data_IF_716013152152
#
_entry.id   IF_716013152152
#
_cell.length_a   1.000
_cell.length_b   1.000
_cell.length_c   1.000
_cell.angle_alpha   90.00
_cell.angle_beta   90.00
_cell.angle_gamma   90.00
#
_symmetry.space_group_name_H-M   'P 1'
#
loop_
_entity.id
_entity.type
_entity.pdbx_description
1 polymer ?
#
# COMPACT_ATOMS: atom_id res chain seq x y z
N UNK A 1 -8.10 10.89 -14.27
CA UNK A 1 -8.79 11.85 -13.88
C UNK A 1 -8.80 12.48 -12.43
N UNK A 2 -9.36 12.02 -11.21
CA UNK A 2 -9.49 12.12 -10.02
C UNK A 2 -8.28 12.39 -9.55
N UNK A 3 -7.04 11.56 -9.27
CA UNK A 3 -6.09 11.65 -8.65
C UNK A 3 -5.18 12.75 -9.20
N UNK A 4 -5.36 13.26 -10.36
CA UNK A 4 -4.93 14.25 -10.87
C UNK A 4 -5.43 15.52 -10.73
N UNK A 5 -6.99 15.85 -10.61
CA UNK A 5 -7.15 17.08 -10.51
C UNK A 5 -7.50 17.52 -9.29
N UNK A 6 -7.28 16.35 -8.29
CA UNK A 6 -7.00 16.72 -7.13
C UNK A 6 -5.11 17.09 -6.45
N UNK A 7 -4.17 16.51 -7.06
CA UNK A 7 -3.24 17.32 -7.04
C UNK A 7 -2.92 18.66 -8.28
N UNK A 8 -3.59 19.05 -8.93
CA UNK A 8 -3.92 20.53 -9.24
C UNK A 8 -4.53 21.52 -8.37
N UNK A 9 -5.50 20.68 -7.68
CA UNK A 9 -6.46 21.25 -6.60
C UNK A 9 -5.43 21.83 -5.54
N UNK A 10 -4.42 20.89 -4.70
CA UNK A 10 -3.55 21.11 -3.94
C UNK A 10 -2.68 22.42 -4.37
N UNK A 11 -2.29 22.57 -5.65
CA UNK A 11 -1.07 23.23 -6.12
C UNK A 11 -1.88 24.47 -6.42
N UNK A 12 -3.11 24.75 -6.46
CA UNK A 12 -3.76 25.59 -6.58
C UNK A 12 -3.79 26.64 -5.06
N UNK A 13 -4.01 25.90 -4.25
CA UNK A 13 -3.67 26.17 -2.63
C UNK A 13 -2.38 26.21 -1.60
N UNK A 14 -1.43 26.45 -2.88
CA UNK A 14 0.32 26.56 -2.27
C UNK A 14 0.51 25.26 -2.00
N UNK A 15 0.29 24.07 -2.15
CA UNK A 15 1.03 22.83 -1.61
C UNK A 15 2.52 22.82 -3.10
N UNK A 16 3.16 22.69 -2.67
CA UNK A 16 4.57 22.59 -3.06
C UNK A 16 4.76 20.76 -3.15
N UNK A 17 4.49 20.10 -2.43
CA UNK A 17 4.79 18.99 -2.32
C UNK A 17 3.59 18.21 -1.72
N UNK A 18 3.86 16.59 -3.03
CA UNK A 18 2.58 15.90 -3.42
C UNK A 18 2.57 14.41 -2.93
N UNK A 19 2.38 13.40 -2.05
CA UNK A 19 2.67 12.22 -2.07
C UNK A 19 1.78 11.61 -2.15
N UNK A 20 1.83 10.79 -3.44
CA UNK A 20 0.79 9.65 -3.75
C UNK A 20 1.25 8.37 -3.37
N UNK A 21 0.27 7.46 -2.22
CA UNK A 21 0.34 6.60 -1.45
C UNK A 21 -0.67 6.07 -1.42
N UNK A 22 -0.43 4.09 -1.94
CA UNK A 22 -1.75 3.47 -2.58
C UNK A 22 -1.55 2.07 -2.26
N UNK A 23 -2.45 1.67 -1.53
CA UNK A 23 -2.84 0.10 -1.14
C UNK A 23 -3.34 -0.74 -2.26
N UNK A 24 -3.12 -0.46 -3.36
CA UNK A 24 -4.25 -1.62 -4.18
C UNK A 24 -3.05 -1.78 -5.41
N UNK A 25 -2.76 -2.58 -6.09
CA UNK A 25 -2.14 -3.19 -6.83
C UNK A 25 -2.01 -2.37 -8.35
N UNK A 26 -3.99 -2.38 -8.38
CA UNK A 26 -4.01 -1.81 -9.85
C UNK A 26 -4.14 -0.27 -9.88
N UNK A 27 -3.47 0.25 -8.59
CA UNK A 27 -3.48 1.83 -8.45
C UNK A 27 -2.15 2.31 -8.75
N UNK A 28 -0.78 1.06 -8.90
CA UNK A 28 0.41 1.78 -8.35
C UNK A 28 1.02 2.28 -9.84
N UNK A 29 0.78 1.64 -10.60
CA UNK A 29 1.28 2.31 -12.37
C UNK A 29 0.39 3.36 -12.63
N UNK A 30 -0.93 3.34 -12.15
CA UNK A 30 -1.64 4.76 -12.66
C UNK A 30 -0.75 5.79 -11.46
N UNK A 31 -0.73 5.50 -10.41
CA UNK A 31 -0.46 6.97 -9.52
C UNK A 31 0.86 6.93 -10.14
N UNK A 32 2.30 6.36 -10.46
CA UNK A 32 3.33 6.67 -10.62
C UNK A 32 3.03 7.50 -11.81
N UNK A 33 2.77 6.99 -12.75
CA UNK A 33 2.22 7.46 -14.27
C UNK A 33 1.88 9.08 -13.92
N UNK A 34 0.66 9.30 -12.98
CA UNK A 34 0.53 10.93 -13.21
C UNK A 34 1.30 11.78 -12.21
N UNK A 35 2.51 11.17 -11.22
CA UNK A 35 2.78 11.72 -10.26
C UNK A 35 4.34 12.16 -10.85
N UNK A 36 4.55 11.33 -12.29
CA UNK A 36 5.40 11.77 -13.02
C UNK A 36 5.45 12.52 -14.12
N UNK A 37 3.91 12.84 -14.47
CA UNK A 37 3.74 13.74 -15.78
C UNK A 37 3.43 14.96 -14.70
N UNK A 38 3.11 14.79 -13.49
CA UNK A 38 2.71 16.72 -13.13
C UNK A 38 4.04 16.75 -12.92
N UNK A 39 5.10 16.20 -11.74
CA UNK A 39 6.42 16.73 -12.06
C UNK A 39 7.43 16.92 -13.36
N UNK A 40 6.86 16.52 -14.90
CA UNK A 40 7.43 17.21 -15.41
C UNK A 40 6.75 18.59 -15.67
N UNK A 41 5.28 18.92 -15.92
CA UNK A 41 4.37 19.95 -15.59
C UNK A 41 5.06 21.08 -15.53
N UNK A 42 5.37 20.30 -14.21
CA UNK A 42 5.72 21.57 -13.16
C UNK A 42 7.18 21.62 -13.12
N UNK A 43 7.92 21.65 -13.83
CA UNK A 43 8.96 21.55 -13.56
C UNK A 43 9.69 22.99 -13.61
N UNK A 44 10.54 23.61 -13.17
CA UNK A 44 10.65 24.65 -12.77
C UNK A 44 9.63 25.50 -12.24
N UNK A 45 8.97 25.25 -11.76
CA UNK A 45 7.58 25.94 -10.30
C UNK A 45 8.02 25.38 -9.02
N UNK A 46 9.13 24.80 -8.88
CA UNK A 46 9.19 24.48 -7.09
C UNK A 46 7.99 23.61 -6.71
N UNK A 47 7.23 22.67 -7.78
CA UNK A 47 6.57 21.54 -7.07
C UNK A 47 7.25 19.98 -7.40
N UNK A 48 6.99 19.08 -6.51
CA UNK A 48 7.23 17.78 -6.54
C UNK A 48 6.63 17.09 -6.23
N UNK A 49 5.73 16.27 -7.20
CA UNK A 49 5.18 15.05 -7.05
C UNK A 49 5.80 13.71 -7.13
N UNK A 50 5.43 12.85 -6.00
CA UNK A 50 5.98 11.98 -5.85
C UNK A 50 4.93 10.67 -6.13
N UNK A 51 5.26 9.60 -6.32
CA UNK A 51 4.95 8.16 -6.00
C UNK A 51 5.65 7.36 -4.66
N UNK A 52 4.82 7.15 -3.99
CA UNK A 52 5.54 6.11 -2.84
C UNK A 52 5.50 4.88 -3.00
N UNK A 53 5.89 3.62 -3.53
CA UNK A 53 5.50 3.18 -4.47
C UNK A 53 6.30 1.99 -3.15
N UNK A 54 7.04 2.03 -2.11
CA UNK A 54 7.59 1.27 -1.44
C UNK A 54 6.58 0.52 -0.41
N UNK A 55 5.79 1.60 0.09
CA UNK A 55 4.40 0.87 0.63
C UNK A 55 3.56 0.00 0.55
N UNK A 56 3.95 -0.10 -0.84
CA UNK A 56 3.15 -1.30 -1.70
C UNK A 56 3.74 -2.60 -2.35
N UNK A 57 4.88 -2.20 -2.43
CA UNK A 57 5.69 -3.27 -3.45
C UNK A 57 6.98 -3.58 -2.30
N UNK A 58 7.91 -2.83 -1.84
CA UNK A 58 9.11 -2.79 -1.29
C UNK A 58 8.90 -2.93 0.24
N UNK A 59 8.05 -3.14 0.99
CA UNK A 59 7.97 -3.30 2.48
C UNK A 59 8.32 -4.41 3.32
N UNK A 60 9.10 -5.27 2.78
CA UNK A 60 8.88 -6.58 3.09
C UNK A 60 8.45 -7.93 4.13
N UNK A 61 6.83 -7.10 3.97
CA UNK A 61 6.17 -7.90 4.80
C UNK A 61 6.30 -9.52 4.25
N UNK A 62 6.36 -10.12 3.14
CA UNK A 62 6.09 -11.34 2.42
C UNK A 62 7.44 -12.26 3.00
N UNK A 63 8.80 -11.60 3.11
CA UNK A 63 9.93 -12.05 3.76
C UNK A 63 9.99 -12.52 4.91
N UNK A 64 9.37 -11.20 5.75
CA UNK A 64 9.36 -11.29 6.89
C UNK A 64 8.54 -12.55 7.36
N UNK A 65 7.06 -12.83 6.93
CA UNK A 65 6.07 -14.03 6.84
C UNK A 65 6.76 -14.95 6.77
N UNK A 66 7.47 -15.32 5.77
CA UNK A 66 8.26 -16.63 5.55
C UNK A 66 9.19 -16.79 6.49
N UNK A 67 9.89 -15.86 6.65
CA UNK A 67 11.04 -15.40 8.16
C UNK A 67 9.93 -16.43 9.33
N UNK A 68 8.74 -16.38 9.30
CA UNK A 68 8.08 -17.03 10.51
C UNK A 68 8.01 -17.89 10.19
N UNK A 69 8.08 -18.65 9.52
CA UNK A 69 7.97 -20.35 9.06
C UNK A 69 6.61 -20.18 7.89
N UNK A 70 5.90 -18.90 7.74
CA UNK A 70 4.64 -19.46 6.84
C UNK A 70 5.38 -19.72 5.37
N UNK A 71 4.69 -20.90 4.97
CA UNK A 71 4.66 -20.69 2.93
C UNK A 71 4.22 -20.03 1.90
N UNK A 72 4.50 -19.73 1.18
CA UNK A 72 4.60 -18.79 0.41
C UNK A 72 3.38 -18.82 -0.14
N UNK A 73 2.79 -20.11 -0.44
CA UNK A 73 1.22 -20.27 -0.86
C UNK A 73 -0.03 -19.94 0.33
N UNK A 74 0.41 -20.24 1.68
CA UNK A 74 -0.25 -19.62 2.53
C UNK A 74 -0.09 -18.14 3.41
N UNK A 75 1.05 -17.72 2.11
CA UNK A 75 1.00 -16.05 3.21
C UNK A 75 0.08 -15.10 1.39
N UNK A 76 0.12 -16.01 0.43
CA UNK A 76 -1.24 -15.53 -0.66
C UNK A 76 -0.72 -14.15 -1.09
N UNK A 77 -1.54 -13.66 -1.86
CA UNK A 77 -1.07 -11.94 -2.55
C UNK A 77 -2.06 -10.98 -2.62
N UNK A 78 -3.77 -11.94 -2.04
CA UNK A 78 -4.72 -10.84 -2.17
C UNK A 78 -5.76 -11.58 -0.63
N UNK A 79 -6.34 -10.58 -0.12
CA UNK A 79 -6.47 -10.75 0.87
C UNK A 79 -6.24 -11.91 1.66
N UNK A 80 -5.41 -12.02 1.81
CA UNK A 80 -4.37 -13.33 2.97
C UNK A 80 -4.36 -12.75 4.15
N UNK A 81 -3.05 -13.73 4.55
CA UNK A 81 -2.54 -13.45 5.46
C UNK A 81 -2.63 -11.70 6.33
N UNK A 82 -1.74 -11.45 5.59
CA UNK A 82 -1.16 -10.31 5.80
C UNK A 82 -2.33 -9.10 5.74
N UNK A 83 -2.50 -8.92 4.37
CA UNK A 83 -4.33 -8.10 4.13
C UNK A 83 -5.22 -8.02 5.56
N UNK A 84 -5.55 -9.13 5.89
CA UNK A 84 -6.40 -9.36 7.04
C UNK A 84 -6.03 -9.37 8.11
N UNK A 85 -4.54 -9.47 8.77
CA UNK A 85 -3.93 -9.45 9.89
C UNK A 85 -4.18 -7.79 9.87
N UNK A 86 -3.77 -6.85 8.80
CA UNK A 86 -3.67 -5.28 8.75
C UNK A 86 -5.23 -4.59 9.51
N UNK A 87 -6.08 -5.59 8.37
CA UNK A 87 -7.47 -4.69 8.96
C UNK A 87 -7.78 -5.50 10.63
N UNK A 88 -7.82 -6.74 10.71
CA UNK A 88 -7.94 -6.83 12.22
C UNK A 88 -6.77 -5.81 13.43
N UNK A 89 -5.69 -5.20 13.23
CA UNK A 89 -4.93 -4.95 14.37
C UNK A 89 -5.66 -3.40 14.26
N UNK A 90 -6.04 -2.81 12.96
CA UNK A 90 -6.72 -1.78 12.94
C UNK A 90 -8.37 -1.64 13.44
N UNK A 91 -9.01 -2.48 13.16
CA UNK A 91 -10.81 -3.11 13.28
C UNK A 91 -11.12 -3.96 13.51
N UNK A 92 -11.07 -4.90 14.37
CA UNK A 92 -11.22 -6.27 14.80
C UNK A 92 -12.54 -7.10 14.24
N UNK A 93 -13.55 -5.38 14.01
CA UNK A 93 -15.18 -5.78 13.88
C UNK A 93 -14.77 -5.43 11.82
N UNK A 94 -13.86 -5.12 11.43
CA UNK A 94 -13.40 -5.48 9.97
C UNK A 94 -13.91 -6.67 9.61
N UNK A 95 -13.24 -7.59 10.06
CA UNK A 95 -13.03 -9.34 9.67
C UNK A 95 -14.22 -10.43 10.40
N UNK A 96 -15.08 -10.67 9.50
CA UNK A 96 -15.84 -11.78 10.12
C UNK A 96 -15.20 -12.57 10.71
N UNK A 97 -15.42 -13.30 11.64
CA UNK A 97 -14.43 -13.93 12.60
C UNK A 97 -15.39 -16.04 12.00
N UNK A 98 -16.82 -15.58 11.50
CA UNK A 98 -17.00 -16.76 10.91
C UNK A 98 -17.35 -16.24 9.12
N UNK A 99 -16.10 -16.55 8.15
CA UNK A 99 -16.69 -16.14 6.96
C UNK A 99 -16.93 -16.96 6.03
N UNK A 100 -18.46 -16.39 5.36
CA UNK A 100 -19.22 -17.58 4.26
C UNK A 100 -18.57 -17.98 3.11
N UNK A 101 -18.28 -18.99 3.36
CA UNK A 101 -17.69 -19.40 1.84
C UNK A 101 -18.30 -19.08 0.79
N UNK A 102 -17.56 -19.31 -0.68
CA UNK A 102 -18.11 -19.03 -1.74
C UNK A 102 -18.99 -20.12 -2.37
N UNK A 103 -19.72 -19.60 -2.92
CA UNK A 103 -20.88 -20.94 -3.47
C UNK A 103 -19.83 -22.08 -4.73
N UNK A 104 -20.07 -22.86 -4.61
CA UNK A 104 -19.66 -24.04 -5.32
C UNK A 104 -19.42 -23.98 -6.69
N UNK A 105 -17.48 -23.65 -7.03
CA UNK A 105 -17.33 -23.39 -8.23
C UNK A 105 -16.69 -21.88 -8.50
N UNK A 106 -17.62 -20.73 -7.65
CA UNK A 106 -16.76 -19.35 -7.25
C UNK A 106 -15.37 -19.25 -7.05
N UNK A 107 -14.99 -18.47 -7.44
CA UNK A 107 -13.55 -17.32 -6.54
C UNK A 107 -13.91 -17.09 -5.19
N UNK A 108 -13.17 -17.35 -4.41
CA UNK A 108 -13.17 -16.90 -2.57
C UNK A 108 -13.07 -15.61 -3.13
N UNK A 109 -12.41 -14.98 -4.01
CA UNK A 109 -11.70 -13.66 -3.84
C UNK A 109 -10.78 -13.00 -2.82
N UNK A 110 -10.16 -13.99 -2.59
CA UNK A 110 -9.00 -14.37 -1.59
C UNK A 110 -8.05 -15.23 -2.06
N UNK A 111 -6.98 -15.37 -1.60
CA UNK A 111 -6.21 -16.67 -1.67
C UNK A 111 -4.96 -16.54 -0.46
N UNK A 112 -4.47 -17.88 -0.20
CA UNK A 112 -3.58 -18.22 0.93
C UNK A 112 -4.67 -18.60 2.05
N UNK A 113 -4.35 -18.39 3.19
CA UNK A 113 -4.98 -18.51 4.50
C UNK A 113 -5.30 -17.45 5.50
N UNK A 114 -6.35 -16.87 5.46
CA UNK A 114 -6.60 -15.35 5.83
C UNK A 114 -6.77 -15.75 7.30
N UNK A 115 -7.34 -17.12 7.54
CA UNK A 115 -7.64 -17.58 9.17
C UNK A 115 -6.04 -17.85 10.01
N UNK A 116 -5.17 -17.51 9.39
CA UNK A 116 -4.47 -17.77 10.39
C UNK A 116 -3.61 -15.78 10.45
N UNK A 117 -4.77 -14.91 10.02
CA UNK A 117 -4.21 -13.74 10.60
C UNK A 117 -4.47 -13.73 12.41
N UNK A 118 -3.61 -12.56 12.36
CA UNK A 118 -3.89 -12.13 14.08
C UNK A 118 -4.07 -10.68 14.50
N UNK A 119 -4.46 -9.98 14.92
CA UNK A 119 -3.77 -8.77 15.84
C UNK A 119 -2.51 -8.24 15.44
N UNK A 120 -1.64 -9.36 16.07
CA UNK A 120 -0.35 -8.80 16.57
C UNK A 120 0.92 -9.29 15.03
N UNK A 121 0.16 -9.94 14.05
CA UNK A 121 0.92 -9.99 12.54
C UNK A 121 0.92 -8.71 12.13
N UNK A 122 -0.81 -8.23 12.13
CA UNK A 122 -0.80 -6.84 11.48
C UNK A 122 -0.40 -6.04 11.93
N UNK A 123 -0.10 -5.81 13.05
CA UNK A 123 0.83 -4.46 13.65
C UNK A 123 2.26 -4.41 13.14
N UNK A 124 2.93 -5.67 13.10
CA UNK A 124 4.20 -5.91 12.45
C UNK A 124 4.36 -5.46 10.95
N UNK A 125 3.10 -5.87 10.23
CA UNK A 125 2.88 -5.57 8.96
C UNK A 125 2.83 -4.38 8.59
N UNK A 126 1.67 -3.68 9.69
CA UNK A 126 1.77 -2.25 9.48
C UNK A 126 2.96 -1.49 9.60
N UNK A 127 3.57 -1.32 10.30
CA UNK A 127 5.13 -0.74 10.88
C UNK A 127 5.93 -1.39 9.54
N UNK A 128 6.36 -2.23 8.76
CA UNK A 128 6.95 -2.65 7.91
C UNK A 128 6.80 -1.73 6.59
N UNK A 129 5.15 -1.08 6.38
CA UNK A 129 4.71 -0.89 5.47
C UNK A 129 4.93 0.63 5.55
N UNK A 130 5.05 1.53 6.90
CA UNK A 130 5.12 2.58 6.71
C UNK A 130 6.70 3.08 7.05
N UNK A 131 7.36 1.82 7.65
CA UNK A 131 8.73 2.44 7.91
C UNK A 131 9.86 2.19 6.07
N UNK A 132 8.59 1.17 5.32
CA UNK A 132 9.54 1.44 3.46
C UNK A 132 8.90 2.95 3.05
N UNK A 133 7.67 3.15 3.37
CA UNK A 133 7.17 4.40 3.20
C UNK A 133 8.14 5.83 3.62
N UNK A 134 8.53 6.02 4.56
CA UNK A 134 8.99 6.68 4.97
C UNK A 134 10.41 6.93 4.74
N UNK A 135 11.22 5.76 4.76
CA UNK A 135 12.61 5.32 3.60
C UNK A 135 12.58 6.08 2.79
N UNK A 136 11.71 5.93 1.81
CA UNK A 136 11.25 6.31 0.50
C UNK A 136 11.53 7.95 0.49
N UNK A 137 10.49 8.37 1.12
CA UNK A 137 10.34 9.98 1.32
C UNK A 137 11.14 10.44 2.06
N UNK A 138 12.28 9.95 2.96
CA UNK A 138 13.65 10.20 3.27
C UNK A 138 14.55 10.29 2.07
N UNK A 139 14.89 9.29 1.22
CA UNK A 139 15.73 8.87 -0.01
C UNK A 139 15.06 10.19 -0.68
N UNK A 140 14.39 10.40 -1.25
CA UNK A 140 13.53 11.68 -1.79
C UNK A 140 13.80 13.05 -1.49
N UNK A 141 13.72 13.22 -0.19
CA UNK A 141 14.20 14.35 0.56
C UNK A 141 15.41 14.95 0.08
N UNK A 142 16.30 13.38 0.41
CA UNK A 142 18.01 14.02 0.43
C UNK A 142 18.53 14.29 -1.29
N UNK A 143 17.56 13.42 -1.88
CA UNK A 143 17.86 13.62 -3.41
C UNK A 143 17.46 15.19 -3.91
N UNK A 144 16.20 16.01 -3.21
CA UNK A 144 16.07 16.95 -3.91
C UNK A 144 16.35 18.42 -2.93
N UNK A 145 17.51 18.72 -2.00
CA UNK A 145 18.42 19.26 -1.66
C UNK A 145 19.25 19.35 -2.27
#
# INVERSE_FOLDING_TARGET
AVLEHTARSMVTHGFTRILFIGDSGGNQATQERVAEMLTREWSGRGVKVFHIGDYYFQNGQHAALESDGFETGLIGTHAGIRDTSEVIAVNPDGVRRNPVLPPDGAEAGYNGAPSQATAAIGERMLELKVDAALDQIHRLSAAGS
#
